data_IF_966132063301
#
_entry.id   IF_966132063301
#
_cell.length_a   1.000
_cell.length_b   1.000
_cell.length_c   1.000
_cell.angle_alpha   90.00
_cell.angle_beta   90.00
_cell.angle_gamma   90.00
#
_symmetry.space_group_name_H-M   'P 1'
#
loop_
_entity.id
_entity.type
_entity.pdbx_description
1 polymer ?
#
# COMPACT_ATOMS: atom_id res chain seq x y z
N UNK A 1 -16.95 24.59 -43.77
CA UNK A 1 -15.97 24.91 -43.38
C UNK A 1 -15.86 23.74 -41.83
N UNK A 2 -14.88 22.97 -42.19
CA UNK A 2 -15.30 22.11 -41.37
C UNK A 2 -13.99 21.84 -39.81
N UNK A 3 -15.09 22.11 -38.82
CA UNK A 3 -14.24 21.56 -37.61
C UNK A 3 -13.50 20.78 -37.20
N UNK A 4 -12.18 20.77 -36.99
CA UNK A 4 -11.46 18.99 -36.97
C UNK A 4 -11.51 19.52 -35.48
N UNK A 5 -11.56 18.21 -34.75
CA UNK A 5 -11.39 17.95 -33.47
C UNK A 5 -9.76 17.82 -33.07
N UNK A 6 -9.51 18.79 -32.18
CA UNK A 6 -7.95 19.08 -32.10
C UNK A 6 -7.53 17.95 -31.15
N UNK A 7 -7.25 16.29 -31.87
CA UNK A 7 -6.52 15.32 -31.33
C UNK A 7 -5.47 16.25 -30.42
N UNK A 8 -5.07 16.22 -29.43
CA UNK A 8 -3.91 16.48 -28.17
C UNK A 8 -3.99 14.59 -28.45
N UNK A 9 -2.64 14.42 -28.64
CA UNK A 9 -1.88 13.23 -28.60
C UNK A 9 -0.82 13.72 -27.57
N UNK A 10 -1.00 13.88 -26.63
CA UNK A 10 0.02 14.03 -25.56
C UNK A 10 0.63 12.58 -25.88
N UNK A 11 1.87 12.69 -25.95
CA UNK A 11 2.13 11.21 -25.55
C UNK A 11 2.43 10.57 -24.37
N UNK A 12 1.33 10.12 -24.08
CA UNK A 12 1.77 9.66 -22.35
C UNK A 12 2.93 8.87 -22.96
N UNK A 13 3.68 8.86 -21.83
CA UNK A 13 4.52 7.89 -21.66
C UNK A 13 3.99 7.08 -20.97
N UNK A 14 3.92 5.37 -21.25
CA UNK A 14 3.75 4.40 -20.56
C UNK A 14 4.96 3.90 -19.90
N UNK A 15 5.18 3.60 -18.32
CA UNK A 15 5.72 2.99 -18.07
C UNK A 15 5.14 1.68 -17.12
N UNK A 16 6.55 1.04 -17.16
CA UNK A 16 6.08 -0.32 -16.49
C UNK A 16 5.53 -0.24 -15.02
N UNK A 17 4.39 -1.01 -14.54
CA UNK A 17 3.92 -0.61 -12.72
C UNK A 17 4.87 -2.00 -12.24
N UNK A 18 6.13 -1.94 -11.23
CA UNK A 18 5.89 -2.44 -10.12
C UNK A 18 4.95 -2.35 -9.01
N UNK A 19 4.28 -1.53 -8.48
CA UNK A 19 3.45 -1.86 -7.17
C UNK A 19 2.04 -1.41 -7.64
N UNK A 20 0.91 -1.76 -7.68
CA UNK A 20 -0.09 -0.83 -7.36
C UNK A 20 -1.17 -1.22 -6.40
N UNK A 21 -1.78 0.06 -6.35
CA UNK A 21 -2.14 0.21 -5.09
C UNK A 21 -3.68 0.84 -5.07
N UNK A 22 -4.56 -0.06 -4.58
CA UNK A 22 -5.94 -0.58 -4.69
C UNK A 22 -6.32 -0.25 -3.54
N UNK A 23 -7.47 0.99 -3.59
CA UNK A 23 -8.54 0.99 -2.71
C UNK A 23 -9.07 0.47 -2.50
N UNK A 24 -10.18 -0.15 -1.66
CA UNK A 24 -11.33 -0.83 -1.73
C UNK A 24 -12.37 0.16 -1.19
N UNK A 25 -13.73 0.08 -1.91
CA UNK A 25 -14.65 0.27 -1.45
C UNK A 25 -15.29 0.41 -0.43
N UNK A 26 -15.67 1.65 0.16
CA UNK A 26 -16.11 2.05 1.70
C UNK A 26 -17.38 1.22 1.79
N UNK A 27 -17.47 0.48 2.73
CA UNK A 27 -18.70 -0.15 4.04
C UNK A 27 -19.23 -1.37 3.38
N UNK A 28 -18.55 -2.28 2.45
CA UNK A 28 -18.22 -3.47 2.08
C UNK A 28 -17.29 -4.12 1.90
N UNK A 29 -16.82 -5.23 2.68
CA UNK A 29 -16.07 -6.41 2.38
C UNK A 29 -14.99 -6.75 1.05
N UNK A 30 -14.32 -6.91 0.37
CA UNK A 30 -14.26 -6.98 -0.73
C UNK A 30 -13.61 -8.50 -0.76
N UNK A 31 -14.52 -9.17 -1.45
CA UNK A 31 -13.82 -11.02 -1.56
C UNK A 31 -12.63 -11.17 -2.21
N UNK A 32 -12.30 -11.84 -2.18
CA UNK A 32 -10.81 -12.94 -2.71
C UNK A 32 -10.80 -12.92 -4.38
N UNK A 33 -12.11 -13.36 -4.59
CA UNK A 33 -12.70 -13.37 -6.00
C UNK A 33 -12.17 -12.04 -6.44
N UNK A 34 -12.86 -11.23 -5.91
CA UNK A 34 -13.39 -9.81 -6.88
C UNK A 34 -11.80 -9.40 -6.79
N UNK A 35 -10.95 -9.37 -5.81
CA UNK A 35 -9.19 -9.50 -6.34
C UNK A 35 -8.66 -9.87 -7.26
N UNK A 36 -9.16 -11.71 -7.64
CA UNK A 36 -8.56 -12.12 -8.23
C UNK A 36 -8.91 -11.36 -10.08
N UNK A 37 -10.18 -11.43 -9.87
CA UNK A 37 -11.18 -10.53 -10.93
C UNK A 37 -10.39 -9.54 -11.22
N UNK A 38 -10.03 -8.55 -10.50
CA UNK A 38 -9.40 -7.49 -11.02
C UNK A 38 -8.02 -7.88 -11.66
N UNK A 39 -6.89 -8.68 -11.23
CA UNK A 39 -5.75 -8.78 -11.11
C UNK A 39 -5.85 -9.29 -12.64
N UNK A 40 -6.53 -10.04 -13.33
CA UNK A 40 -6.77 -10.90 -14.31
C UNK A 40 -7.51 -9.93 -15.28
N UNK A 41 -8.66 -9.18 -15.44
CA UNK A 41 -8.97 -8.44 -15.88
C UNK A 41 -7.61 -7.13 -16.43
N UNK A 42 -7.25 -7.00 -15.64
CA UNK A 42 -6.14 -5.87 -15.63
C UNK A 42 -4.49 -6.26 -16.42
N UNK A 43 -4.05 -8.06 -16.13
CA UNK A 43 -2.72 -8.75 -16.57
C UNK A 43 -2.41 -8.07 -17.81
N UNK A 44 -1.61 -7.65 -18.04
CA UNK A 44 -1.13 -7.05 -19.55
C UNK A 44 -1.96 -6.11 -20.28
N UNK A 45 -2.60 -5.04 -19.30
CA UNK A 45 -3.04 -4.14 -19.68
C UNK A 45 -2.50 -2.58 -19.34
N UNK A 46 -3.23 -1.64 -19.95
CA UNK A 46 -3.00 0.11 -19.12
C UNK A 46 -3.48 0.16 -18.22
N UNK A 47 -3.19 0.87 -17.21
CA UNK A 47 -3.80 1.29 -16.28
C UNK A 47 -3.76 3.24 -15.98
N UNK A 48 -4.83 3.48 -15.26
CA UNK A 48 -4.16 4.73 -14.74
C UNK A 48 -4.54 5.25 -13.47
N UNK A 49 -4.40 5.96 -12.79
CA UNK A 49 -4.35 6.98 -11.16
C UNK A 49 -6.43 6.98 -11.85
N UNK A 50 -7.02 6.76 -10.94
CA UNK A 50 -8.32 7.19 -11.16
C UNK A 50 -8.00 8.58 -10.00
N UNK A 51 -8.47 9.67 -10.47
CA UNK A 51 -8.73 10.62 -9.81
C UNK A 51 -10.04 10.92 -9.68
N UNK A 52 -10.57 10.65 -8.46
CA UNK A 52 -11.70 11.02 -7.64
C UNK A 52 -12.45 12.08 -7.66
N UNK A 53 -12.76 12.61 -8.96
CA UNK A 53 -13.31 14.02 -9.53
C UNK A 53 -14.52 13.41 -10.20
N UNK A 54 -14.28 12.31 -10.73
CA UNK A 54 -15.68 11.76 -11.79
C UNK A 54 -16.92 11.32 -11.50
N UNK A 55 -17.69 11.75 -10.43
CA UNK A 55 -19.23 11.64 -9.49
C UNK A 55 -20.47 10.34 -10.72
N UNK A 56 -19.83 10.06 -11.69
CA UNK A 56 -20.89 9.68 -12.94
C UNK A 56 -20.77 8.29 -13.29
N UNK A 57 -19.94 6.92 -12.78
CA UNK A 57 -20.03 5.76 -12.46
C UNK A 57 -20.32 5.07 -11.48
N UNK A 58 -21.14 4.35 -11.09
CA UNK A 58 -21.28 3.53 -9.98
C UNK A 58 -20.33 2.64 -9.51
N UNK A 59 -19.51 3.24 -8.12
CA UNK A 59 -18.33 3.38 -7.73
C UNK A 59 -18.00 1.69 -8.25
N UNK A 60 -16.78 1.67 -8.58
CA UNK A 60 -16.13 0.88 -8.38
C UNK A 60 -15.47 0.05 -7.39
N UNK A 61 -16.13 -1.01 -7.22
CA UNK A 61 -15.20 -2.01 -6.16
C UNK A 61 -14.12 -1.73 -5.60
N UNK A 62 -12.84 -1.52 -6.47
CA UNK A 62 -11.73 -1.66 -6.61
C UNK A 62 -11.53 0.18 -6.97
N UNK A 63 -10.52 1.08 -6.51
CA UNK A 63 -10.20 1.95 -7.18
C UNK A 63 -8.90 2.02 -7.04
N UNK A 64 -8.40 2.85 -8.32
CA UNK A 64 -6.55 2.52 -8.16
C UNK A 64 -6.33 4.14 -7.80
N UNK A 65 -5.50 3.86 -6.57
CA UNK A 65 -5.15 5.36 -5.53
C UNK A 65 -3.79 5.11 -6.14
N UNK A 66 -2.77 4.41 -6.20
CA UNK A 66 -1.20 4.95 -6.61
C UNK A 66 -0.34 3.82 -7.64
N UNK A 67 -0.12 4.04 -8.26
CA UNK A 67 0.94 2.97 -8.94
C UNK A 67 2.60 3.87 -8.87
N UNK A 68 3.38 2.61 -8.40
CA UNK A 68 4.83 2.97 -8.75
C UNK A 68 5.40 2.42 -9.76
N UNK A 69 6.05 3.01 -10.33
CA UNK A 69 6.90 2.01 -11.55
C UNK A 69 7.99 1.64 -11.49
N UNK A 70 8.46 0.72 -11.53
CA UNK A 70 9.55 -0.01 -12.08
C UNK A 70 10.91 0.92 -12.11
N UNK A 71 10.89 1.66 -13.15
CA UNK A 71 12.06 2.67 -13.77
C UNK A 71 11.25 3.86 -13.67
N UNK A 72 11.64 4.72 -12.75
CA UNK A 72 11.42 6.30 -11.89
C UNK A 72 12.08 6.87 -13.23
N UNK A 73 11.33 7.15 -14.23
CA UNK A 73 12.03 8.47 -15.20
C UNK A 73 12.17 9.55 -14.08
N UNK A 74 13.52 10.23 -14.70
CA UNK A 74 13.72 11.78 -13.94
C UNK A 74 12.80 12.82 -14.07
N UNK A 75 11.44 12.61 -14.31
CA UNK A 75 10.00 13.57 -14.52
C UNK A 75 8.96 12.92 -13.73
N UNK A 76 9.13 11.45 -13.29
CA UNK A 76 8.21 10.93 -12.57
C UNK A 76 8.30 11.62 -10.96
N UNK A 77 7.46 11.55 -10.38
CA UNK A 77 7.12 11.90 -9.05
C UNK A 77 5.91 11.12 -8.54
N UNK A 78 5.57 11.11 -7.13
CA UNK A 78 4.07 11.19 -6.48
C UNK A 78 3.58 11.89 -7.46
N UNK A 79 3.80 13.39 -6.82
CA UNK A 79 2.94 14.60 -7.42
C UNK A 79 2.13 14.26 -8.91
N UNK A 80 3.10 14.05 -10.07
CA UNK A 80 3.18 14.00 -11.06
C UNK A 80 2.53 12.72 -11.85
N UNK A 81 2.37 11.94 -10.76
CA UNK A 81 1.85 10.06 -11.09
C UNK A 81 0.61 9.71 -12.21
N UNK A 82 -0.44 10.85 -11.47
CA UNK A 82 -1.53 11.02 -12.05
C UNK A 82 -1.40 11.43 -13.72
N UNK A 83 -0.54 11.75 -13.99
CA UNK A 83 -0.44 12.02 -15.78
C UNK A 83 0.57 11.45 -16.47
N UNK A 84 0.75 9.39 -15.93
CA UNK A 84 1.36 8.96 -16.68
C UNK A 84 0.36 7.55 -16.88
N UNK A 85 0.37 6.79 -17.57
CA UNK A 85 0.17 5.38 -17.79
C UNK A 85 1.03 4.59 -17.52
N UNK A 86 0.20 3.27 -17.02
CA UNK A 86 1.07 2.33 -16.70
C UNK A 86 0.68 0.98 -16.88
N UNK A 87 1.59 0.14 -17.41
CA UNK A 87 1.59 -1.42 -17.71
C UNK A 87 1.22 -2.15 -17.09
N UNK A 88 0.51 -2.93 -16.71
CA UNK A 88 0.71 -3.98 -15.54
C UNK A 88 1.05 -5.25 -16.20
N UNK A 89 2.08 -5.92 -15.79
CA UNK A 89 2.49 -7.17 -16.25
C UNK A 89 2.66 -8.57 -15.10
N UNK A 90 2.88 -9.55 -15.37
CA UNK A 90 2.55 -10.91 -14.57
C UNK A 90 3.99 -10.42 -13.21
N UNK A 91 4.44 -9.76 -13.44
CA UNK A 91 5.61 -9.17 -11.97
C UNK A 91 5.48 -7.95 -11.15
N UNK A 92 4.56 -7.25 -11.54
CA UNK A 92 3.55 -6.11 -10.60
C UNK A 92 3.15 -6.53 -9.42
N UNK A 93 3.55 -6.37 -8.18
CA UNK A 93 2.88 -6.28 -6.96
C UNK A 93 1.29 -5.72 -6.81
N UNK A 94 0.12 -6.19 -6.11
CA UNK A 94 -0.57 -5.59 -6.54
C UNK A 94 -1.02 -5.91 -4.90
N UNK A 95 -1.11 -4.33 -4.03
CA UNK A 95 -1.34 -4.02 -2.71
C UNK A 95 -3.07 -3.59 -2.69
N UNK A 96 -3.36 -4.36 -2.29
CA UNK A 96 -5.06 -3.89 -1.43
C UNK A 96 -5.30 -3.47 -0.12
N UNK A 97 -6.10 -1.87 -0.17
CA UNK A 97 -5.79 -0.71 0.45
C UNK A 97 -7.42 -1.06 1.37
N UNK A 98 -7.44 -0.94 2.82
CA UNK A 98 -9.04 -0.56 3.19
C UNK A 98 -9.20 0.66 3.99
N UNK A 99 -10.60 1.10 4.10
CA UNK A 99 -10.07 2.15 4.56
C UNK A 99 -10.31 2.31 6.01
N UNK A 100 -10.65 0.88 6.61
CA UNK A 100 -10.68 0.76 8.11
C UNK A 100 -9.99 -0.70 8.28
N UNK A 101 -8.70 -0.81 8.98
CA UNK A 101 -8.06 -1.88 9.33
C UNK A 101 -8.76 -2.16 10.87
N UNK A 102 -9.29 -3.80 11.10
CA UNK A 102 -9.78 -3.63 12.30
C UNK A 102 -8.44 -4.72 13.25
N UNK A 103 -7.75 -4.80 13.90
CA UNK A 103 -6.87 -4.96 14.81
C UNK A 103 -7.46 -5.68 16.08
N UNK A 104 -6.63 -7.37 16.46
CA UNK A 104 -7.59 -7.53 17.26
C UNK A 104 -6.04 -8.26 18.39
N UNK A 105 -6.18 -7.56 19.27
CA UNK A 105 -5.02 -8.28 20.03
C UNK A 105 -5.05 -8.85 21.24
N UNK A 106 -4.30 -10.24 21.33
CA UNK A 106 -4.27 -11.36 22.20
C UNK A 106 -2.61 -11.43 22.97
N UNK A 107 -3.15 -11.01 23.77
CA UNK A 107 -1.74 -10.68 25.25
C UNK A 107 -1.73 -11.63 26.06
N UNK A 108 -0.69 -12.74 26.06
CA UNK A 108 -0.93 -13.26 27.16
C UNK A 108 -0.11 -12.89 28.72
N UNK A 109 -0.83 -12.94 29.86
CA UNK A 109 -0.50 -11.54 30.69
C UNK A 109 -0.72 -12.40 32.00
N UNK A 110 -0.40 -13.84 31.85
CA UNK A 110 -0.12 -14.99 32.78
C UNK A 110 0.76 -14.76 33.66
N UNK A 111 1.23 -15.18 35.00
CA UNK A 111 2.11 -14.70 35.92
C UNK A 111 2.84 -15.74 35.42
N UNK A 112 3.38 -16.36 34.48
CA UNK A 112 5.08 -16.88 34.27
C UNK A 112 5.62 -15.94 33.35
N UNK A 113 4.71 -14.83 32.94
CA UNK A 113 5.17 -13.71 32.26
C UNK A 113 6.22 -13.25 33.50
N UNK A 114 5.90 -12.83 34.74
CA UNK A 114 6.43 -12.31 35.74
C UNK A 114 7.90 -12.95 36.07
N UNK A 115 8.06 -13.80 35.50
CA UNK A 115 9.83 -14.18 35.37
C UNK A 115 10.62 -13.49 34.82
N UNK A 116 11.31 -13.47 35.92
CA UNK A 116 13.20 -12.96 35.51
C UNK A 116 13.71 -13.37 34.81
N UNK A 117 13.89 -13.05 33.29
CA UNK A 117 14.70 -13.66 32.38
C UNK A 117 16.08 -13.50 32.98
N UNK A 118 16.54 -14.73 33.34
CA UNK A 118 18.20 -14.97 34.21
C UNK A 118 19.13 -14.40 33.01
N UNK A 119 19.16 -14.54 31.63
CA UNK A 119 20.13 -13.60 30.93
C UNK A 119 20.39 -12.37 31.01
N UNK A 120 18.58 -11.83 31.08
CA UNK A 120 19.27 -10.19 31.06
C UNK A 120 19.07 -9.43 31.88
N UNK A 121 18.20 -10.09 33.44
CA UNK A 121 17.85 -9.25 34.28
C UNK A 121 16.42 -8.50 33.93
N UNK A 122 15.97 -8.90 32.94
CA UNK A 122 14.55 -7.98 32.89
C UNK A 122 13.57 -9.08 33.00
N UNK A 123 12.05 -8.40 33.44
CA UNK A 123 11.25 -9.19 33.86
C UNK A 123 11.00 -9.50 32.24
N UNK A 124 10.35 -10.71 31.66
CA UNK A 124 9.72 -10.95 30.78
C UNK A 124 8.43 -10.21 30.25
N UNK A 125 7.51 -9.95 31.09
CA UNK A 125 6.50 -8.82 30.93
C UNK A 125 6.50 -7.39 30.02
N UNK A 126 7.79 -6.73 30.56
CA UNK A 126 8.22 -5.02 29.78
C UNK A 126 8.65 -5.76 28.91
N UNK A 127 8.85 -6.44 28.60
CA UNK A 127 9.44 -6.78 27.00
C UNK A 127 8.21 -6.84 26.42
N UNK A 128 6.95 -7.43 26.68
CA UNK A 128 5.64 -7.86 26.06
C UNK A 128 5.02 -6.38 25.57
N UNK A 129 5.41 -5.59 27.17
CA UNK A 129 4.68 -4.06 27.16
C UNK A 129 5.11 -3.65 26.36
N UNK A 130 6.70 -3.58 26.12
CA UNK A 130 7.81 -2.46 25.18
C UNK A 130 7.21 -2.33 23.68
N UNK A 131 7.56 -3.85 23.18
CA UNK A 131 6.80 -4.33 22.16
C UNK A 131 5.51 -3.85 21.84
N UNK A 132 4.62 -3.92 22.09
CA UNK A 132 3.18 -3.75 21.67
C UNK A 132 2.74 -1.80 22.19
N UNK A 133 3.67 -1.58 23.04
CA UNK A 133 3.95 -0.24 22.80
C UNK A 133 4.17 0.41 21.52
N UNK A 134 5.35 0.52 21.54
CA UNK A 134 6.16 0.54 19.79
C UNK A 134 5.59 -0.02 18.93
N UNK A 135 4.47 -0.65 18.65
CA UNK A 135 3.93 -1.54 17.75
C UNK A 135 2.32 -0.16 17.79
N UNK A 136 1.51 -0.29 18.87
CA UNK A 136 0.56 0.83 18.52
C UNK A 136 1.41 2.34 18.10
N UNK A 137 2.31 2.82 18.46
CA UNK A 137 3.06 4.03 18.51
C UNK A 137 3.26 3.99 17.02
N UNK A 138 3.52 2.99 16.55
CA UNK A 138 3.90 2.82 14.92
C UNK A 138 2.48 2.91 14.26
N UNK A 139 1.47 2.15 14.24
CA UNK A 139 0.20 2.46 13.76
C UNK A 139 -0.25 3.47 13.75
N UNK A 140 -0.06 4.37 14.85
CA UNK A 140 -1.30 5.71 15.10
C UNK A 140 -0.21 6.57 14.21
N UNK A 141 1.50 6.46 14.52
CA UNK A 141 2.27 7.36 13.57
C UNK A 141 3.02 6.77 13.00
N UNK A 142 2.79 6.73 11.17
CA UNK A 142 3.22 6.02 9.83
C UNK A 142 4.75 6.39 10.11
N UNK A 143 5.25 7.95 10.15
CA UNK A 143 6.26 8.63 10.12
C UNK A 143 7.37 7.46 10.64
N UNK A 144 6.54 7.17 12.40
CA UNK A 144 8.40 6.51 13.02
C UNK A 144 8.04 5.03 12.29
N UNK A 145 7.36 4.48 12.17
CA UNK A 145 7.24 3.06 11.36
C UNK A 145 8.19 3.12 10.18
N UNK A 146 8.11 4.29 9.09
CA UNK A 146 9.69 4.26 8.13
C UNK A 146 10.92 4.70 8.69
N UNK A 147 11.20 5.13 9.83
CA UNK A 147 12.34 5.37 10.55
C UNK A 147 12.85 4.14 11.16
N UNK A 148 11.94 3.61 11.99
CA UNK A 148 12.50 1.97 12.95
C UNK A 148 12.93 0.68 11.94
N UNK A 149 11.92 1.51 10.52
CA UNK A 149 12.45 0.39 9.27
C UNK A 149 14.02 1.07 8.91
N UNK A 150 14.33 1.75 8.47
CA UNK A 150 15.37 2.18 8.26
C UNK A 150 16.73 1.48 9.63
N UNK A 151 16.45 1.62 10.34
CA UNK A 151 17.68 1.32 11.64
C UNK A 151 17.69 -0.43 11.71
N UNK A 152 16.54 -0.90 11.60
CA UNK A 152 16.62 -2.38 11.67
C UNK A 152 17.26 -3.08 10.46
N UNK A 153 17.63 -2.28 9.16
CA UNK A 153 18.16 -2.69 8.05
C UNK A 153 19.52 -2.97 8.00
N UNK A 154 20.07 -2.00 9.05
CA UNK A 154 21.72 -1.79 8.95
C UNK A 154 22.08 -2.50 10.14
N UNK A 155 20.53 -3.27 10.83
CA UNK A 155 21.62 -4.22 12.15
C UNK A 155 21.77 -5.78 11.11
N UNK A 156 21.44 -5.56 9.95
CA UNK A 156 21.91 -7.69 9.38
C UNK A 156 23.09 -7.54 8.51
N UNK A 157 24.18 -6.01 8.60
CA UNK A 157 25.41 -6.18 7.91
C UNK A 157 26.56 -5.76 8.99
N UNK A 158 26.36 -6.77 9.94
CA UNK A 158 27.49 -6.09 10.82
C UNK A 158 27.81 -7.86 11.34
#
# INVERSE_FOLDING_TARGET
MNIMPSTKNEENVILEADTVFLLMRKGFPISRNVRAQWMLEHLDTIISIQCSNSKTKEAAELEVASVLPKNKSGSWSPETSHQYLYKVTSTTSIIFLAHKYRMVFNLDLSPSLATVDIQHGEIVIDEVYMATKHFLESIIRPEKLMSTLQQNNMDFHN
#
